data_IF_757045288240
#
_entry.id   IF_757045288240
#
_cell.length_a   1.000
_cell.length_b   1.000
_cell.length_c   1.000
_cell.angle_alpha   90.00
_cell.angle_beta   90.00
_cell.angle_gamma   90.00
#
_symmetry.space_group_name_H-M   'P 1'
#
loop_
_entity.id
_entity.type
_entity.pdbx_description
1 polymer ?
#
# COMPACT_ATOMS: atom_id res chain seq x y z
N UNK A 1 3.01 -3.95 -4.27
CA UNK A 1 2.10 -2.98 -3.01
C UNK A 1 2.91 -2.71 -1.49
N UNK A 2 2.16 -2.14 -1.23
CA UNK A 2 2.40 -2.52 0.98
C UNK A 2 2.10 -3.52 0.81
N UNK A 3 3.56 -4.02 1.50
CA UNK A 3 3.36 -5.77 2.31
C UNK A 3 4.47 -6.28 1.43
N UNK A 4 5.18 -6.00 0.30
CA UNK A 4 6.37 -6.79 -0.46
C UNK A 4 7.39 -6.16 0.46
N UNK A 5 7.61 -4.95 0.67
CA UNK A 5 8.78 -4.88 1.06
C UNK A 5 9.84 -6.18 2.18
N UNK A 6 10.73 -5.92 1.32
CA UNK A 6 11.74 -7.22 2.61
C UNK A 6 13.25 -6.42 2.75
N UNK A 7 13.82 -6.76 4.14
CA UNK A 7 15.37 -6.55 4.39
C UNK A 7 15.85 -6.33 2.87
N UNK A 8 16.93 -5.59 3.23
CA UNK A 8 18.06 -5.27 1.75
C UNK A 8 16.90 -5.51 0.45
N UNK A 9 15.68 -5.63 0.11
CA UNK A 9 15.39 -4.93 -1.42
C UNK A 9 15.89 -3.71 -1.72
N UNK A 10 16.28 -4.16 -3.27
CA UNK A 10 16.66 -3.32 -3.63
C UNK A 10 18.57 -2.94 -3.49
N UNK A 11 19.47 -3.50 -2.70
CA UNK A 11 20.76 -3.42 -2.22
C UNK A 11 20.91 -3.03 -3.71
N UNK A 12 21.10 -4.27 -4.51
CA UNK A 12 21.80 -4.34 -6.28
C UNK A 12 21.45 -2.96 -6.90
N UNK A 13 20.25 -2.01 -6.55
CA UNK A 13 19.84 -0.90 -7.40
C UNK A 13 20.58 0.33 -7.01
N UNK A 14 21.51 0.21 -5.88
CA UNK A 14 21.86 1.37 -5.13
C UNK A 14 23.48 2.24 -6.01
N UNK A 15 24.20 1.47 -6.33
CA UNK A 15 24.93 1.52 -7.37
C UNK A 15 24.92 2.06 -8.75
N UNK A 16 23.79 1.48 -9.18
CA UNK A 16 23.49 1.53 -10.64
C UNK A 16 22.46 3.00 -10.55
N UNK A 17 21.70 3.27 -9.52
CA UNK A 17 20.75 4.20 -9.29
C UNK A 17 21.14 5.35 -8.45
N UNK A 18 22.07 5.33 -8.13
CA UNK A 18 22.87 6.05 -7.01
C UNK A 18 22.35 7.65 -6.90
N UNK A 19 21.91 8.27 -7.57
CA UNK A 19 21.20 9.95 -8.52
C UNK A 19 19.75 9.74 -7.95
N UNK A 20 19.01 8.49 -8.13
CA UNK A 20 17.96 8.51 -8.01
C UNK A 20 17.68 8.46 -6.34
N UNK A 21 17.89 6.74 -6.02
CA UNK A 21 17.87 6.58 -4.75
C UNK A 21 18.84 6.75 -3.54
N UNK A 22 19.80 7.35 -3.85
CA UNK A 22 20.75 8.10 -2.66
C UNK A 22 20.53 9.79 -3.06
N UNK A 23 20.79 10.15 -4.08
CA UNK A 23 20.90 11.79 -4.08
C UNK A 23 19.74 12.35 -4.10
N UNK A 24 19.14 11.88 -4.59
CA UNK A 24 17.28 12.36 -4.92
C UNK A 24 16.45 12.32 -4.23
N UNK A 25 16.86 10.72 -3.56
CA UNK A 25 15.55 10.98 -2.32
C UNK A 25 15.97 11.08 -1.11
N UNK A 26 17.37 11.44 -0.95
CA UNK A 26 17.76 11.86 0.77
C UNK A 26 17.59 13.02 0.41
N UNK A 27 17.75 14.18 -0.37
CA UNK A 27 17.72 15.19 -0.68
C UNK A 27 16.37 15.61 -0.60
N UNK A 28 15.42 15.15 -1.35
CA UNK A 28 13.93 15.11 -1.21
C UNK A 28 12.85 14.58 0.30
N UNK A 29 13.78 14.30 0.78
CA UNK A 29 12.81 13.19 1.76
C UNK A 29 13.77 13.73 3.01
N UNK A 30 14.82 14.08 3.19
CA UNK A 30 15.71 14.43 4.12
C UNK A 30 16.25 13.04 4.69
N UNK A 31 16.07 12.02 4.81
CA UNK A 31 16.16 10.62 5.35
C UNK A 31 17.21 10.20 4.32
N UNK A 32 17.96 8.92 5.01
CA UNK A 32 18.52 7.78 3.60
C UNK A 32 17.98 6.61 3.50
N UNK A 33 17.73 6.12 2.18
CA UNK A 33 16.89 4.99 1.50
C UNK A 33 18.11 4.22 2.11
N UNK A 34 19.22 4.26 1.56
CA UNK A 34 20.63 3.56 1.59
C UNK A 34 20.55 2.76 3.13
N UNK A 35 20.56 3.88 4.30
CA UNK A 35 20.01 3.38 6.00
C UNK A 35 18.96 1.81 5.68
N UNK A 36 17.63 2.54 5.27
CA UNK A 36 16.88 1.52 5.16
C UNK A 36 16.78 0.51 4.98
N UNK A 37 17.45 0.11 3.55
CA UNK A 37 17.44 -1.18 3.10
C UNK A 37 18.94 -1.65 3.37
N UNK A 38 19.43 -1.19 3.94
CA UNK A 38 21.00 -2.03 5.38
C UNK A 38 20.23 -2.37 6.64
N UNK A 39 18.96 -1.61 6.69
CA UNK A 39 18.73 -2.10 7.90
C UNK A 39 17.81 -3.38 8.55
N UNK A 40 18.50 -3.69 9.73
CA UNK A 40 18.44 -5.51 10.01
C UNK A 40 16.91 -5.53 10.86
N UNK A 41 15.84 -3.99 11.30
CA UNK A 41 14.72 -4.00 11.76
C UNK A 41 13.59 -4.01 10.95
N UNK A 42 12.72 -5.21 10.75
CA UNK A 42 12.00 -5.28 10.18
C UNK A 42 10.54 -4.46 10.37
N UNK A 43 10.23 -4.25 11.96
CA UNK A 43 9.66 -3.00 12.04
C UNK A 43 9.14 -1.85 11.49
N UNK A 44 11.22 -1.34 11.01
CA UNK A 44 10.97 -0.13 10.52
C UNK A 44 10.55 -0.22 8.95
N UNK A 45 10.79 -1.40 8.48
CA UNK A 45 10.25 -1.36 7.31
C UNK A 45 8.56 -1.69 7.04
N UNK A 46 8.19 -2.17 7.93
CA UNK A 46 6.34 -1.67 8.17
C UNK A 46 5.80 -0.95 8.22
N UNK A 47 6.75 0.76 9.06
CA UNK A 47 5.76 1.62 8.68
C UNK A 47 5.56 2.11 7.83
N UNK A 48 3.77 2.86 7.49
CA UNK A 48 3.67 3.37 6.17
C UNK A 48 4.51 4.32 6.28
N UNK A 49 4.96 4.93 6.38
CA UNK A 49 5.82 6.59 6.10
C UNK A 49 7.05 5.84 5.41
N UNK A 50 7.82 5.06 5.86
CA UNK A 50 9.04 4.41 5.50
C UNK A 50 8.80 3.57 4.54
N UNK A 51 7.93 2.39 4.23
CA UNK A 51 7.36 1.34 3.30
C UNK A 51 6.94 2.00 2.10
N UNK A 52 6.03 2.91 2.21
CA UNK A 52 5.91 3.83 0.72
C UNK A 52 6.81 4.41 0.11
N UNK A 53 7.80 5.16 0.33
CA UNK A 53 8.90 5.63 -0.66
C UNK A 53 9.68 4.76 -0.84
N UNK A 54 10.26 3.78 -0.03
CA UNK A 54 10.79 2.47 -0.52
C UNK A 54 10.73 1.85 -1.57
N UNK A 55 9.45 1.35 -1.38
CA UNK A 55 8.67 0.41 -2.10
C UNK A 55 8.69 1.16 -3.30
N UNK A 56 8.03 2.27 -3.79
CA UNK A 56 7.97 3.33 -5.09
C UNK A 56 9.26 3.07 -5.33
N UNK A 57 10.24 3.76 -4.59
CA UNK A 57 11.86 4.20 -5.42
C UNK A 57 12.10 2.65 -5.81
N UNK A 58 12.37 1.63 -5.33
CA UNK A 58 12.93 0.26 -5.75
C UNK A 58 12.18 -0.18 -6.59
N UNK A 59 10.88 -0.39 -6.99
CA UNK A 59 10.13 -1.02 -8.08
C UNK A 59 10.11 0.01 -9.47
N UNK A 60 9.91 1.67 -8.82
CA UNK A 60 10.35 2.35 -10.26
C UNK A 60 12.08 2.29 -10.53
N UNK A 61 13.31 1.60 -10.11
CA UNK A 61 14.15 1.11 -10.68
C UNK A 61 14.03 0.13 -11.54
N UNK A 62 13.37 -0.80 -10.67
CA UNK A 62 13.17 -2.29 -11.14
C UNK A 62 12.21 -1.79 -12.55
N UNK A 63 11.38 -0.77 -12.43
CA UNK A 63 10.57 -0.26 -13.74
C UNK A 63 11.31 -0.14 -14.99
N UNK A 64 12.24 0.45 -14.64
CA UNK A 64 13.58 0.79 -15.93
C UNK A 64 14.16 -0.22 -16.09
N UNK A 65 14.20 -0.93 -15.02
CA UNK A 65 15.41 -2.20 -16.09
C UNK A 65 14.29 -3.43 -16.49
N UNK A 66 13.21 -3.15 -16.81
CA UNK A 66 12.39 -4.08 -17.03
C UNK A 66 12.08 -3.47 -18.82
N UNK A 67 11.61 -2.10 -18.28
CA UNK A 67 11.76 -1.74 -20.03
C UNK A 67 12.85 -1.35 -20.87
N UNK A 68 14.07 -1.03 -20.06
CA UNK A 68 15.22 -0.97 -20.81
C UNK A 68 15.34 -2.93 -21.58
N UNK A 69 15.07 -3.61 -20.64
CA UNK A 69 15.66 -5.01 -21.15
C UNK A 69 14.46 -5.37 -22.16
N UNK A 70 13.37 -5.13 -21.52
CA UNK A 70 12.11 -6.03 -22.44
C UNK A 70 10.98 -4.63 -23.92
N UNK A 71 11.44 -3.90 -23.59
CA UNK A 71 10.77 -2.62 -24.49
C UNK A 71 9.83 -2.32 -23.31
N UNK A 72 9.07 -0.72 -24.22
CA UNK A 72 8.03 -0.19 -23.98
C UNK A 72 7.04 -1.32 -23.63
N UNK A 73 6.08 -1.40 -22.39
CA UNK A 73 4.57 -1.64 -21.96
C UNK A 73 3.69 -1.36 -22.85
N UNK A 74 2.60 -2.32 -23.11
CA UNK A 74 1.32 -1.93 -23.83
C UNK A 74 0.48 -0.98 -23.09
N UNK A 75 0.68 -1.29 -21.73
CA UNK A 75 -0.09 -0.80 -20.21
C UNK A 75 0.46 -0.87 -19.35
N UNK A 76 0.29 -0.40 -18.33
CA UNK A 76 0.96 -0.18 -16.84
C UNK A 76 -0.61 0.08 -16.16
N UNK A 77 0.00 -0.63 -14.72
CA UNK A 77 -1.39 -0.76 -13.99
C UNK A 77 -0.54 -0.83 -12.65
N UNK A 78 -0.75 -0.35 -11.40
CA UNK A 78 -0.76 -0.63 -10.18
C UNK A 78 -1.87 -0.80 -9.29
N UNK A 79 -1.49 -1.63 -7.72
CA UNK A 79 -2.45 -1.38 -6.53
C UNK A 79 -1.77 -1.08 -5.61
N UNK A 80 -3.16 0.10 -4.98
CA UNK A 80 -2.66 1.03 -4.50
C UNK A 80 -1.34 1.71 -4.22
N UNK A 81 -0.47 1.34 -3.67
CA UNK A 81 0.62 2.80 -3.83
C UNK A 81 1.55 2.42 -5.15
N UNK A 82 1.16 1.36 -6.20
CA UNK A 82 2.02 1.13 -7.46
C UNK A 82 1.28 1.56 -8.62
N UNK A 83 0.38 2.44 -8.36
CA UNK A 83 -0.65 3.41 -9.14
C UNK A 83 0.45 4.82 -9.06
N UNK A 84 1.26 5.11 -8.07
CA UNK A 84 2.15 6.43 -8.04
C UNK A 84 3.35 5.52 -8.76
N UNK A 85 3.83 4.51 -9.04
CA UNK A 85 4.85 3.51 -9.95
C UNK A 85 4.32 3.48 -10.87
N UNK A 86 3.25 3.37 -11.61
CA UNK A 86 2.48 2.82 -13.03
C UNK A 86 2.77 4.67 -13.08
N UNK A 87 1.82 5.51 -12.84
CA UNK A 87 2.22 6.80 -13.42
C UNK A 87 3.37 7.30 -13.79
N UNK A 88 4.62 7.24 -12.87
CA UNK A 88 6.00 7.31 -12.91
C UNK A 88 6.65 6.85 -14.07
N UNK A 89 6.28 5.46 -13.97
CA UNK A 89 7.17 5.30 -15.38
C UNK A 89 6.38 5.13 -16.78
N UNK A 90 4.97 5.73 -16.54
CA UNK A 90 4.59 6.38 -17.87
C UNK A 90 4.94 7.63 -18.79
N UNK A 91 5.70 8.08 -17.60
CA UNK A 91 6.07 9.21 -17.63
C UNK A 91 4.87 10.70 -17.30
N UNK A 92 3.81 9.76 -16.82
CA UNK A 92 2.99 11.08 -16.68
C UNK A 92 3.41 12.18 -14.96
N UNK A 93 4.08 11.44 -14.40
CA UNK A 93 4.53 11.97 -13.22
C UNK A 93 6.18 11.71 -13.33
N UNK A 94 7.09 12.75 -12.64
CA UNK A 94 8.64 12.61 -12.44
C UNK A 94 8.29 12.03 -11.13
N UNK A 95 9.96 11.65 -11.28
CA UNK A 95 10.23 10.87 -10.11
C UNK A 95 10.50 11.55 -8.70
N UNK A 96 10.81 12.91 -8.66
CA UNK A 96 11.02 13.44 -7.91
C UNK A 96 9.61 13.73 -6.71
N UNK A 97 8.61 14.38 -8.10
CA UNK A 97 7.14 14.87 -7.42
C UNK A 97 6.55 14.04 -7.03
N UNK A 98 6.55 12.44 -8.08
CA UNK A 98 6.00 11.20 -7.25
C UNK A 98 6.35 11.03 -5.69
N UNK A 99 7.78 10.75 -5.50
CA UNK A 99 8.05 10.74 -4.17
C UNK A 99 7.62 11.50 -2.84
N UNK A 100 7.91 12.88 -3.15
CA UNK A 100 7.15 14.08 -2.57
C UNK A 100 5.48 13.45 -2.42
N UNK A 101 4.89 13.25 -2.96
CA UNK A 101 3.46 12.65 -2.96
C UNK A 101 3.12 11.65 -2.52
N UNK A 102 3.92 10.68 -2.61
CA UNK A 102 4.23 9.08 -2.05
C UNK A 102 4.54 9.78 0.21
N UNK A 103 5.37 10.44 0.19
CA UNK A 103 5.70 10.79 1.46
C UNK A 103 4.94 11.25 2.40
N UNK A 104 4.09 12.53 1.53
CA UNK A 104 2.99 12.56 2.20
C UNK A 104 1.78 11.88 2.28
N UNK A 105 1.87 10.87 1.30
CA UNK A 105 0.71 9.80 1.54
C UNK A 105 1.24 8.62 2.57
N UNK A 106 2.29 8.32 2.96
CA UNK A 106 2.46 7.22 3.85
C UNK A 106 2.58 8.03 5.25
N UNK A 107 2.74 9.06 5.38
CA UNK A 107 3.17 9.91 6.64
C UNK A 107 1.38 10.37 6.86
N UNK A 108 0.31 10.90 6.16
CA UNK A 108 -0.66 10.86 6.52
C UNK A 108 -1.69 9.60 6.63
N UNK A 109 -1.28 8.80 5.88
CA UNK A 109 -2.05 7.12 6.02
C UNK A 109 -1.68 6.79 7.49
N UNK A 110 -0.17 7.13 8.09
CA UNK A 110 0.06 6.35 9.28
C UNK A 110 -1.25 6.87 10.17
N UNK A 111 -0.46 8.70 10.26
CA UNK A 111 -1.40 9.01 11.39
C UNK A 111 -2.94 8.85 11.31
N UNK A 112 -3.47 8.55 9.80
CA UNK A 112 -4.63 8.39 10.44
C UNK A 112 -5.12 7.06 11.36
N UNK A 113 -4.22 6.23 11.26
CA UNK A 113 -4.44 5.02 11.30
C UNK A 113 -3.90 4.32 13.19
N UNK A 114 -2.83 5.49 13.10
CA UNK A 114 -2.27 5.34 14.54
C UNK A 114 -3.01 4.80 15.83
N UNK A 115 -3.94 5.20 16.13
CA UNK A 115 -4.64 4.99 17.04
C UNK A 115 -5.94 4.67 16.56
N UNK A 116 -6.34 4.28 15.86
CA UNK A 116 -7.59 3.86 15.14
C UNK A 116 -8.46 2.17 15.68
N UNK A 117 -7.49 1.10 16.48
CA UNK A 117 -7.81 0.24 16.54
C UNK A 117 -8.36 -0.66 15.55
N UNK A 118 -7.76 -0.68 14.47
CA UNK A 118 -8.31 -0.72 13.44
C UNK A 118 -7.34 -2.09 12.43
N UNK A 119 -7.79 -2.91 11.04
CA UNK A 119 -7.12 -3.63 10.85
C UNK A 119 -7.39 -4.41 9.68
N UNK A 120 -6.56 -5.15 8.56
CA UNK A 120 -7.20 -5.93 7.49
C UNK A 120 -7.00 -6.95 7.59
N UNK A 121 -7.81 -7.41 6.70
CA UNK A 121 -7.86 -8.91 6.04
C UNK A 121 -8.14 -9.75 4.55
N UNK A 122 -6.96 -10.50 4.19
CA UNK A 122 -8.07 -11.08 2.95
C UNK A 122 -9.13 -12.20 2.73
N UNK A 123 -10.46 -11.60 2.90
CA UNK A 123 -11.00 -13.00 2.15
C UNK A 123 -11.15 -13.41 1.55
N UNK A 124 -10.79 -15.26 1.30
CA UNK A 124 -10.97 -16.05 0.12
C UNK A 124 -12.10 -16.31 0.04
N UNK A 125 -13.15 -16.43 -1.39
CA UNK A 125 -14.28 -17.01 -1.36
C UNK A 125 -14.38 -17.88 -2.91
N UNK A 126 -15.32 -18.51 -2.62
CA UNK A 126 -15.48 -19.43 -4.09
C UNK A 126 -16.65 -18.54 -4.78
N UNK A 127 -17.56 -17.50 -4.05
CA UNK A 127 -18.76 -16.85 -4.28
C UNK A 127 -18.47 -15.33 -4.16
N UNK A 128 -18.02 -14.61 -4.77
CA UNK A 128 -17.85 -13.06 -4.55
C UNK A 128 -19.48 -12.45 -4.00
N UNK A 129 -20.64 -12.67 -4.65
CA UNK A 129 -21.80 -12.23 -4.41
C UNK A 129 -22.28 -12.18 -3.20
N UNK A 130 -22.29 -13.86 -3.09
CA UNK A 130 -22.49 -14.24 -1.60
C UNK A 130 -22.05 -13.78 -0.93
N UNK A 131 -20.42 -13.79 -1.01
CA UNK A 131 -19.71 -12.53 0.46
C UNK A 131 -19.65 -11.16 0.26
N UNK A 132 -20.19 -10.69 -0.79
CA UNK A 132 -20.93 -9.30 -0.31
C UNK A 132 -22.09 -9.05 0.12
N UNK A 133 -22.99 -9.69 -0.18
CA UNK A 133 -24.67 -9.68 0.54
C UNK A 133 -23.90 -10.12 2.22
N UNK A 134 -23.04 -11.49 2.61
CA UNK A 134 -23.31 -11.85 4.30
C UNK A 134 -22.26 -10.14 4.74
N UNK A 135 -21.85 -9.34 3.91
CA UNK A 135 -20.78 -8.27 4.72
C UNK A 135 -21.82 -7.58 4.90
N UNK A 136 -23.06 -7.20 3.75
CA UNK A 136 -24.15 -6.17 4.16
C UNK A 136 -25.16 -6.68 5.46
N UNK A 137 -25.26 -8.01 5.33
CA UNK A 137 -25.88 -8.59 6.25
C UNK A 137 -25.29 -8.18 8.02
N UNK A 138 -23.69 -8.82 7.93
CA UNK A 138 -22.96 -8.42 8.99
C UNK A 138 -23.07 -6.71 9.44
N UNK A 139 -23.14 -5.83 8.94
CA UNK A 139 -23.09 -4.17 8.77
C UNK A 139 -24.32 -4.02 9.34
N UNK A 140 -25.30 -4.61 8.94
CA UNK A 140 -26.40 -4.81 9.78
C UNK A 140 -26.82 -5.21 10.94
N UNK A 141 -25.95 -6.32 11.38
CA UNK A 141 -25.92 -6.47 12.63
C UNK A 141 -25.50 -5.78 13.40
N UNK A 142 -24.35 -4.65 13.10
CA UNK A 142 -23.62 -3.94 14.28
C UNK A 142 -22.28 -4.04 13.60
N UNK A 143 -21.56 -5.00 13.11
CA UNK A 143 -20.46 -5.63 12.88
C UNK A 143 -19.70 -4.61 11.77
N UNK A 144 -18.51 -3.79 12.08
CA UNK A 144 -17.79 -3.03 11.64
C UNK A 144 -16.99 -3.47 10.57
N UNK A 145 -17.65 -3.16 9.13
CA UNK A 145 -16.96 -4.09 8.16
C UNK A 145 -16.89 -3.36 7.02
N UNK A 146 -15.80 -2.85 5.92
CA UNK A 146 -15.27 -1.96 4.93
C UNK A 146 -14.98 -3.26 3.80
N UNK A 147 -15.13 -3.36 2.63
CA UNK A 147 -14.31 -3.78 1.53
C UNK A 147 -13.38 -2.49 1.54
N UNK A 148 -12.27 -2.73 0.84
CA UNK A 148 -11.07 -2.20 1.02
C UNK A 148 -10.56 -2.29 -0.44
N UNK A 149 -10.77 -3.94 -1.39
CA UNK A 149 -9.83 -4.11 -2.09
C UNK A 149 -10.69 -5.19 -3.05
N UNK A 150 -11.12 -5.07 -4.09
CA UNK A 150 -11.54 -6.44 -4.92
C UNK A 150 -10.19 -7.17 -5.80
N UNK A 151 -9.55 -7.64 -5.31
CA UNK A 151 -8.51 -8.24 -5.60
C UNK A 151 -8.66 -9.01 -7.34
N UNK A 152 -9.81 -10.09 -7.34
CA UNK A 152 -9.93 -10.81 -7.97
C UNK A 152 -11.09 -11.44 -7.51
N UNK A 153 -12.07 -12.19 -8.35
CA UNK A 153 -13.48 -12.65 -8.20
C UNK A 153 -13.59 -13.80 -6.99
N UNK A 154 -11.72 -14.61 -6.72
CA UNK A 154 -12.03 -15.18 -5.22
C UNK A 154 -11.20 -14.36 -4.14
N UNK A 155 -10.91 -13.45 -4.39
CA UNK A 155 -10.40 -12.58 -3.09
C UNK A 155 -10.69 -11.45 -3.05
N UNK A 156 -10.88 -10.63 -1.88
CA UNK A 156 -11.60 -9.57 -1.70
C UNK A 156 -10.68 -9.00 -0.06
N UNK A 157 -9.70 -8.00 0.25
CA UNK A 157 -10.13 -7.69 1.39
C UNK A 157 -10.60 -6.64 1.83
N UNK A 158 -11.10 -7.06 3.45
CA UNK A 158 -12.05 -5.91 4.24
C UNK A 158 -10.99 -5.27 5.52
N UNK A 159 -11.37 -4.33 5.78
CA UNK A 159 -11.08 -4.00 7.01
C UNK A 159 -12.33 -3.69 8.19
N UNK A 160 -11.89 -3.48 9.53
CA UNK A 160 -13.12 -3.74 10.23
C UNK A 160 -12.02 -3.39 11.45
N UNK A 161 -12.54 -3.20 12.81
CA UNK A 161 -11.83 -2.33 14.11
C UNK A 161 -11.53 -4.58 14.51
N UNK A 162 -9.92 -4.22 15.73
CA UNK A 162 -9.81 -5.69 15.83
C UNK A 162 -10.51 -6.64 16.39
N UNK A 163 -11.55 -6.26 17.13
CA UNK A 163 -12.59 -7.50 17.86
C UNK A 163 -13.88 -7.99 16.79
N UNK A 164 -13.86 -6.92 15.61
CA UNK A 164 -14.60 -7.34 14.71
C UNK A 164 -13.87 -8.66 13.72
N UNK A 165 -13.03 -8.39 13.58
CA UNK A 165 -11.80 -9.07 12.42
C UNK A 165 -11.54 -10.16 13.11
N UNK A 166 -11.39 -10.17 14.65
CA UNK A 166 -11.21 -11.59 15.57
C UNK A 166 -12.44 -12.63 15.00
N UNK A 167 -13.70 -11.91 15.19
CA UNK A 167 -14.89 -12.63 15.30
C UNK A 167 -14.92 -13.06 13.63
N UNK A 168 -14.59 -12.40 12.84
CA UNK A 168 -14.58 -12.90 11.57
C UNK A 168 -13.73 -13.97 10.66
N UNK A 169 -12.37 -13.41 11.69
CA UNK A 169 -11.16 -14.45 11.05
C UNK A 169 -12.00 -15.71 12.04
N UNK A 170 -12.11 -15.60 13.25
CA UNK A 170 -13.07 -16.98 13.18
C UNK A 170 -13.93 -17.98 13.05
N UNK A 171 -14.75 -17.15 12.16
CA UNK A 171 -16.40 -17.80 11.65
C UNK A 171 -16.19 -16.85 10.01
N UNK A 172 -15.10 -17.76 9.32
CA UNK A 172 -15.10 -17.28 7.89
C UNK A 172 -16.75 -17.35 7.52
N UNK A 173 -17.20 -18.51 7.70
CA UNK A 173 -18.89 -19.01 7.23
C UNK A 173 -19.62 -18.05 6.65
N UNK A 174 -19.14 -16.69 7.99
CA UNK A 174 -20.60 -15.67 8.24
C UNK A 174 -19.96 -14.97 7.52
N UNK A 175 -19.12 -14.58 6.42
CA UNK A 175 -19.33 -14.01 5.04
C UNK A 175 -19.05 -14.79 4.15
N UNK A 176 -19.86 -16.28 4.10
CA UNK A 176 -19.96 -17.07 2.94
C UNK A 176 -18.40 -17.63 2.19
N UNK A 177 -17.32 -17.20 3.04
CA UNK A 177 -15.81 -17.48 2.70
C UNK A 177 -15.39 -18.86 3.10
N UNK A 178 -14.22 -19.11 2.71
CA UNK A 178 -13.26 -20.25 3.01
C UNK A 178 -12.56 -19.76 3.82
N UNK A 179 -11.82 -18.87 3.83
CA UNK A 179 -10.74 -18.07 4.74
C UNK A 179 -10.52 -16.70 5.20
N UNK A 180 -10.50 -16.35 5.83
CA UNK A 180 -9.91 -14.91 6.68
C UNK A 180 -8.77 -14.65 7.16
N UNK A 181 -7.66 -13.90 6.09
CA UNK A 181 -6.08 -14.00 6.21
C UNK A 181 -6.18 -12.62 6.43
N UNK A 182 -5.45 -12.57 8.06
CA UNK A 182 -5.28 -10.92 8.65
C UNK A 182 -3.90 -10.50 7.66
N UNK A 183 -3.52 -9.22 7.64
CA UNK A 183 -2.75 -9.08 7.13
C UNK A 183 -1.94 -8.21 8.09
N UNK A 184 -0.38 -8.09 7.51
CA UNK A 184 0.17 -6.80 8.70
C UNK A 184 0.34 -5.78 7.84
N UNK A 185 -0.64 -5.10 8.68
CA UNK A 185 -0.80 -3.43 8.18
C UNK A 185 -0.82 -2.97 9.17
N UNK A 186 -0.64 -1.37 9.33
CA UNK A 186 -1.22 -0.55 10.35
C UNK A 186 -2.50 -0.13 10.78
N UNK A 187 -3.02 -0.42 9.92
CA UNK A 187 -4.59 -0.66 10.34
C UNK A 187 -5.83 -0.24 8.68
N UNK A 188 -7.06 0.03 9.07
CA UNK A 188 -8.16 0.03 7.82
C UNK A 188 -7.90 1.23 6.57
N UNK A 189 -6.81 0.41 5.94
CA UNK A 189 -6.64 1.74 4.97
C UNK A 189 -7.89 1.46 3.35
N UNK A 190 -8.15 2.50 2.74
CA UNK A 190 -8.75 2.52 1.98
C UNK A 190 -10.03 2.42 2.24
N UNK A 191 -10.14 3.17 3.59
CA UNK A 191 -11.76 3.16 4.25
C UNK A 191 -11.90 4.60 4.63
N UNK A 192 -12.89 5.30 5.28
CA UNK A 192 -13.36 6.39 5.94
C UNK A 192 -12.34 7.32 7.00
N UNK A 193 -11.60 5.99 7.77
CA UNK A 193 -10.30 6.16 8.73
C UNK A 193 -9.65 6.31 8.58
N UNK A 194 -9.40 6.43 6.73
CA UNK A 194 -7.85 7.22 6.38
C UNK A 194 -8.52 8.93 5.47
N UNK A 195 -9.56 9.04 6.32
CA UNK A 195 -10.13 10.08 5.25
C UNK A 195 -9.44 11.77 5.64
N UNK A 196 -8.90 11.51 6.73
CA UNK A 196 -7.99 13.16 6.92
C UNK A 196 -6.95 12.80 6.17
N UNK A 197 -6.24 11.78 5.27
CA UNK A 197 -4.93 12.09 4.46
C UNK A 197 -5.60 12.76 3.33
N UNK A 198 -6.85 12.66 2.89
CA UNK A 198 -7.18 13.18 1.17
C UNK A 198 -6.79 14.43 0.78
N UNK A 199 -7.19 15.23 2.43
CA UNK A 199 -6.99 17.09 1.83
C UNK A 199 -5.18 17.03 1.94
N UNK A 200 -4.24 16.84 2.51
CA UNK A 200 -2.96 16.97 2.23
C UNK A 200 -2.16 16.30 1.23
N UNK A 201 -2.57 15.01 0.51
CA UNK A 201 -2.63 14.43 -0.55
C UNK A 201 -2.83 15.54 -1.40
N UNK A 202 -4.34 16.11 -1.94
CA UNK A 202 -4.85 16.48 -2.76
C UNK A 202 -4.55 18.00 -2.64
N UNK A 203 -3.93 18.47 -1.70
CA UNK A 203 -2.74 19.82 -1.99
C UNK A 203 -1.45 19.72 -2.29
N UNK A 204 -1.05 18.37 -1.75
CA UNK A 204 0.24 17.96 -2.82
C UNK A 204 0.40 18.03 -3.60
N UNK A 205 -0.72 17.22 -4.55
CA UNK A 205 -0.73 17.23 -5.84
C UNK A 205 -1.16 18.11 -6.90
N UNK A 206 -1.75 18.87 -6.47
CA UNK A 206 -1.71 20.20 -6.70
C UNK A 206 -0.93 21.09 -7.28
N UNK A 207 0.35 21.01 -6.12
CA UNK A 207 1.36 21.94 -6.21
C UNK A 207 2.63 21.08 -7.27
N UNK A 208 2.49 19.97 -7.76
CA UNK A 208 3.19 19.31 -9.10
C UNK A 208 2.74 19.26 -10.07
N UNK A 209 3.76 19.93 -11.51
CA UNK A 209 3.88 20.31 -12.88
C UNK A 209 3.07 18.74 -13.07
#
# INVERSE_FOLDING_TARGET
GQGSQEIGMGNELLEKYDDLLINTFEKTLGWSLKDIINSEDPELIKKTNIAQPYIFSVSYCYGIETINNLGNPAALIGHSLGEYTALCLSGYLDFKDTLKVIAVRGEEMQKAVENSNTTMAAVLTSDLETTIEEIEKLKNQGIQIWISNFNDPSQIVISSYIDDMNYLKSNPKALGAKRVIPLEVAGAFHTEIVSSAKKPLEDTLNEID
#
